data_IF_920303882939
#
_entry.id   IF_920303882939
#
_cell.length_a   1.000
_cell.length_b   1.000
_cell.length_c   1.000
_cell.angle_alpha   90.00
_cell.angle_beta   90.00
_cell.angle_gamma   90.00
#
_symmetry.space_group_name_H-M   'P 1'
#
loop_
_entity.id
_entity.type
_entity.pdbx_description
1 polymer ?
#
# COMPACT_ATOMS: atom_id res chain seq x y z
N UNK A 1 -13.19 -6.48 -26.98
CA UNK A 1 -12.41 -6.60 -26.20
C UNK A 1 -13.10 -7.58 -24.56
N UNK A 2 -12.98 -7.89 -24.17
CA UNK A 2 -12.79 -8.63 -22.66
C UNK A 2 -12.67 -7.60 -21.60
N UNK A 3 -13.74 -7.18 -20.74
CA UNK A 3 -13.46 -6.54 -19.76
C UNK A 3 -12.07 -6.77 -18.71
N UNK A 4 -13.14 -8.31 -18.89
CA UNK A 4 -11.71 -9.51 -17.39
C UNK A 4 -10.23 -9.43 -18.21
N UNK A 5 -9.53 -9.51 -19.30
CA UNK A 5 -8.32 -9.12 -19.30
C UNK A 5 -7.53 -7.75 -19.53
N UNK A 6 -8.88 -6.89 -19.68
CA UNK A 6 -8.38 -5.70 -20.21
C UNK A 6 -9.23 -4.29 -20.37
N UNK A 7 -8.67 -2.92 -20.23
CA UNK A 7 -9.68 -2.27 -19.98
C UNK A 7 -10.59 -1.57 -21.40
N UNK A 8 -11.55 -1.37 -21.63
CA UNK A 8 -12.49 -0.94 -22.73
C UNK A 8 -11.20 0.14 -23.85
N UNK A 9 -10.60 1.26 -23.06
CA UNK A 9 -10.05 2.06 -23.50
C UNK A 9 -8.50 2.25 -22.87
N UNK A 10 -7.54 2.75 -23.60
CA UNK A 10 -6.21 2.52 -23.54
C UNK A 10 -5.68 4.43 -23.07
N UNK A 11 -4.79 4.20 -22.60
CA UNK A 11 -3.96 6.28 -22.58
C UNK A 11 -4.21 6.50 -23.90
N UNK A 12 -4.55 5.83 -24.94
CA UNK A 12 -4.79 6.77 -26.02
C UNK A 12 -5.67 7.67 -26.09
N UNK A 13 -6.77 7.50 -25.60
CA UNK A 13 -8.03 8.20 -25.49
C UNK A 13 -8.43 9.02 -24.48
N UNK A 14 -7.36 9.17 -23.77
CA UNK A 14 -6.92 10.51 -22.79
C UNK A 14 -6.21 11.31 -23.56
N UNK A 15 -6.82 13.03 -23.24
CA UNK A 15 -6.08 14.22 -23.89
C UNK A 15 -6.11 15.11 -23.24
N UNK A 16 -4.87 15.50 -22.51
CA UNK A 16 -4.18 16.27 -21.66
C UNK A 16 -3.54 17.70 -22.50
N UNK A 17 -5.03 18.81 -21.90
CA UNK A 17 -4.94 20.11 -22.31
C UNK A 17 -3.72 20.83 -21.45
N UNK A 18 -4.35 20.75 -20.33
CA UNK A 18 -3.12 21.58 -19.56
C UNK A 18 -2.95 20.90 -18.31
N UNK A 19 -1.34 21.20 -18.10
CA UNK A 19 -1.34 20.89 -16.53
C UNK A 19 -0.57 21.97 -15.41
N UNK A 20 -1.31 22.32 -14.64
CA UNK A 20 -0.94 23.75 -13.65
C UNK A 20 -0.85 23.25 -12.42
N UNK A 21 0.56 23.59 -11.70
CA UNK A 21 1.11 23.33 -10.05
C UNK A 21 0.22 24.34 -9.47
N UNK A 22 -0.55 23.95 -8.40
CA UNK A 22 -1.37 24.57 -7.52
C UNK A 22 -0.60 24.52 -6.21
N UNK A 23 0.20 23.32 -5.75
CA UNK A 23 1.08 23.49 -4.73
C UNK A 23 1.93 23.14 -4.83
N UNK A 24 3.38 23.39 -4.07
CA UNK A 24 4.75 22.43 -4.30
C UNK A 24 5.13 22.39 -2.86
N UNK A 25 5.17 21.28 -2.00
CA UNK A 25 5.36 20.89 -0.85
C UNK A 25 6.19 19.78 -0.72
N UNK A 26 5.67 18.99 0.47
CA UNK A 26 6.40 17.49 0.87
C UNK A 26 5.28 16.66 -0.40
N UNK A 27 4.45 17.01 -0.39
CA UNK A 27 3.37 16.25 -1.47
C UNK A 27 3.05 17.60 -2.76
N UNK A 28 2.62 17.36 -4.00
CA UNK A 28 2.86 18.10 -4.83
C UNK A 28 1.13 18.10 -5.67
N UNK A 29 0.41 19.06 -5.97
CA UNK A 29 -1.02 18.83 -6.43
C UNK A 29 -0.99 19.99 -7.55
N UNK A 30 -1.83 19.47 -8.62
CA UNK A 30 -1.84 20.22 -10.05
C UNK A 30 -2.85 20.50 -10.36
N UNK A 31 -3.57 21.12 -11.33
CA UNK A 31 -4.60 21.03 -11.76
C UNK A 31 -4.38 20.57 -12.78
N UNK A 32 -5.26 19.31 -13.93
CA UNK A 32 -5.18 18.94 -15.22
C UNK A 32 -6.63 19.27 -15.63
N UNK A 33 -6.49 19.78 -17.14
CA UNK A 33 -7.91 19.82 -17.60
C UNK A 33 -7.53 18.84 -19.04
N UNK A 34 -8.40 18.23 -19.05
CA UNK A 34 -8.28 16.94 -19.95
C UNK A 34 -9.86 16.32 -20.52
N UNK A 35 -9.87 15.68 -21.50
CA UNK A 35 -10.70 15.22 -21.91
C UNK A 35 -10.63 13.59 -22.04
N UNK A 36 -11.84 12.77 -21.82
CA UNK A 36 -11.13 11.28 -22.13
C UNK A 36 -12.85 11.04 -23.15
N UNK A 37 -12.32 9.43 -23.94
CA UNK A 37 -13.55 9.00 -24.36
C UNK A 37 -14.69 8.96 -23.20
N UNK A 38 -15.86 8.81 -24.28
CA UNK A 38 -17.51 8.78 -23.64
C UNK A 38 -17.54 7.29 -24.29
N UNK A 39 -17.65 6.62 -23.34
CA UNK A 39 -18.35 5.03 -23.68
C UNK A 39 -19.75 5.01 -24.91
N UNK A 40 -19.78 4.19 -25.56
CA UNK A 40 -20.72 3.68 -26.26
C UNK A 40 -20.84 4.97 -27.35
N UNK A 41 -19.82 5.89 -27.58
CA UNK A 41 -19.65 7.54 -28.44
C UNK A 41 -18.19 7.28 -29.08
N UNK A 42 -18.64 8.12 -30.16
CA UNK A 42 -17.50 8.45 -31.14
C UNK A 42 -16.25 9.84 -30.15
N UNK A 43 -17.02 10.47 -29.69
CA UNK A 43 -16.66 11.52 -29.01
C UNK A 43 -16.01 11.68 -28.02
N UNK A 44 -15.33 12.64 -27.28
CA UNK A 44 -14.43 12.96 -26.29
C UNK A 44 -15.47 13.62 -25.15
N UNK A 45 -15.39 13.76 -23.90
CA UNK A 45 -16.42 14.42 -23.22
C UNK A 45 -15.60 16.15 -23.82
N UNK A 46 -16.35 17.38 -23.06
CA UNK A 46 -16.16 18.43 -22.79
C UNK A 46 -14.48 18.49 -22.01
N UNK A 47 -13.79 19.61 -22.06
CA UNK A 47 -12.91 19.60 -21.24
C UNK A 47 -13.30 19.95 -19.64
N UNK A 48 -12.79 18.68 -18.96
CA UNK A 48 -12.82 18.72 -17.37
C UNK A 48 -11.80 19.15 -17.08
N UNK A 49 -12.07 19.09 -15.50
CA UNK A 49 -11.16 19.52 -15.00
C UNK A 49 -10.75 18.80 -13.48
N UNK A 50 -9.54 18.21 -12.87
CA UNK A 50 -9.75 17.03 -11.77
C UNK A 50 -8.21 18.25 -11.45
N UNK A 51 -8.55 17.97 -9.89
CA UNK A 51 -7.03 17.82 -9.09
C UNK A 51 -5.91 16.91 -9.01
N UNK A 52 -4.79 16.71 -9.03
CA UNK A 52 -4.20 15.35 -8.81
C UNK A 52 -3.16 15.64 -8.00
N UNK A 53 -3.41 14.64 -7.02
CA UNK A 53 -2.36 15.15 -5.84
C UNK A 53 -1.33 13.81 -6.55
N UNK A 54 0.06 14.22 -6.32
CA UNK A 54 1.55 13.30 -6.61
C UNK A 54 2.23 12.80 -5.20
N UNK A 55 2.04 11.40 -5.70
CA UNK A 55 2.82 10.78 -4.68
C UNK A 55 4.13 10.03 -5.15
N UNK A 56 5.29 9.42 -4.33
CA UNK A 56 6.20 8.68 -5.50
C UNK A 56 5.52 7.30 -5.19
N UNK A 57 5.82 5.98 -5.61
CA UNK A 57 5.30 5.16 -5.53
C UNK A 57 5.59 4.06 -4.26
N UNK A 58 4.82 3.40 -3.63
CA UNK A 58 5.60 2.67 -2.51
C UNK A 58 5.25 1.52 -2.87
N UNK A 59 6.20 0.81 -1.37
CA UNK A 59 5.96 -0.95 -1.37
C UNK A 59 6.01 -1.04 -0.09
N UNK A 60 5.30 -2.27 0.00
CA UNK A 60 5.43 -2.82 1.35
C UNK A 60 5.01 -4.13 1.17
N UNK A 61 5.42 -4.64 2.66
CA UNK A 61 5.51 -6.34 2.37
C UNK A 61 4.85 -7.05 3.95
N UNK A 62 4.02 -7.98 4.05
CA UNK A 62 4.14 -8.47 4.47
C UNK A 62 4.60 -9.80 5.08
N UNK A 63 5.20 -9.90 6.17
CA UNK A 63 6.27 -11.01 6.91
C UNK A 63 5.69 -11.79 7.20
N UNK A 64 5.40 -12.94 7.40
CA UNK A 64 4.77 -13.91 8.19
C UNK A 64 5.52 -15.41 8.02
N UNK A 65 5.64 -15.86 8.96
CA UNK A 65 6.05 -18.16 9.16
C UNK A 65 5.05 -18.78 9.29
N UNK A 66 4.94 -19.82 8.68
CA UNK A 66 4.03 -20.75 9.43
C UNK A 66 4.26 -21.92 10.28
N UNK A 67 5.58 -21.90 10.34
CA UNK A 67 6.19 -22.57 11.69
C UNK A 67 5.75 -21.87 12.99
N UNK A 68 5.98 -20.97 13.13
CA UNK A 68 5.52 -19.85 14.36
C UNK A 68 4.24 -19.79 13.93
N UNK A 69 3.30 -19.69 13.46
CA UNK A 69 2.44 -19.31 12.85
C UNK A 69 1.64 -17.89 12.96
N UNK A 70 3.04 -17.53 13.27
CA UNK A 70 2.89 -15.63 13.15
C UNK A 70 2.55 -14.92 11.93
N UNK A 71 2.78 -13.57 12.34
CA UNK A 71 3.06 -12.80 11.47
C UNK A 71 3.26 -11.00 11.89
N UNK A 72 4.10 -10.13 11.25
CA UNK A 72 4.39 -9.19 11.94
C UNK A 72 3.84 -8.19 10.88
N UNK A 73 3.64 -7.30 12.08
CA UNK A 73 2.41 -5.74 11.50
C UNK A 73 3.22 -4.39 12.30
N UNK A 74 3.19 -3.61 11.91
CA UNK A 74 3.57 -2.19 12.50
C UNK A 74 2.71 -1.34 13.33
N UNK A 75 2.90 -0.54 14.14
CA UNK A 75 2.47 0.36 14.33
C UNK A 75 2.78 2.17 14.45
N UNK A 76 2.22 2.78 13.90
CA UNK A 76 2.31 4.26 13.81
C UNK A 76 1.63 5.40 13.47
N UNK A 77 1.96 6.75 14.07
CA UNK A 77 1.46 7.62 14.00
C UNK A 77 1.31 8.12 12.42
N UNK A 78 -0.29 8.07 11.62
CA UNK A 78 -0.40 8.19 10.62
C UNK A 78 -1.29 9.86 10.89
N UNK A 79 -0.16 11.18 10.27
CA UNK A 79 -0.88 12.21 9.98
C UNK A 79 -2.65 12.03 9.59
N UNK A 80 -2.62 11.63 8.32
CA UNK A 80 -4.14 11.72 7.67
C UNK A 80 -5.10 11.14 8.58
N UNK A 81 -4.50 10.31 9.74
CA UNK A 81 -5.78 9.91 10.47
C UNK A 81 -5.77 10.69 12.15
N UNK A 82 -5.61 11.80 11.87
CA UNK A 82 -5.14 12.31 12.79
C UNK A 82 -6.80 13.32 13.81
N UNK A 83 -7.52 12.66 12.86
CA UNK A 83 -8.92 13.28 13.21
C UNK A 83 -9.55 11.76 13.76
N UNK A 84 -9.26 10.98 13.23
CA UNK A 84 -9.60 9.80 13.71
C UNK A 84 -10.44 9.69 14.96
N UNK A 85 -11.51 8.74 15.17
CA UNK A 85 -12.31 8.78 16.79
C UNK A 85 -11.92 8.07 17.47
N UNK A 86 -11.08 6.79 16.95
CA UNK A 86 -10.48 5.78 17.56
C UNK A 86 -8.80 6.22 18.71
N UNK A 87 -7.97 6.00 17.41
CA UNK A 87 -6.94 6.66 16.86
C UNK A 87 -6.00 7.01 15.69
N UNK A 88 -4.92 7.93 15.80
CA UNK A 88 -3.90 7.93 14.58
C UNK A 88 -2.92 6.95 14.58
N UNK A 89 -2.95 6.36 15.84
CA UNK A 89 -2.13 5.18 15.43
C UNK A 89 -2.66 4.03 14.59
N UNK A 90 -1.85 3.78 13.71
CA UNK A 90 -2.86 2.85 12.74
C UNK A 90 -1.48 1.17 12.55
N UNK A 91 -2.62 0.09 12.58
CA UNK A 91 -1.62 -0.94 12.66
C UNK A 91 -1.26 -1.14 10.78
N UNK A 92 -0.47 -1.60 10.27
CA UNK A 92 -0.38 -1.62 8.76
C UNK A 92 1.26 -2.70 8.73
N UNK A 93 0.88 -2.70 7.73
CA UNK A 93 2.31 -3.59 7.30
C UNK A 93 3.93 -3.22 6.77
N UNK A 94 4.46 -3.54 7.13
CA UNK A 94 5.86 -2.92 6.69
C UNK A 94 5.72 -2.30 5.24
N UNK A 95 6.17 -1.14 5.42
CA UNK A 95 5.94 0.03 3.68
C UNK A 95 6.65 0.87 3.87
N UNK A 96 7.21 1.12 3.00
CA UNK A 96 8.07 2.67 2.56
C UNK A 96 7.71 3.05 1.00
N UNK A 97 8.39 4.51 0.66
CA UNK A 97 7.94 5.18 -0.45
C UNK A 97 9.42 5.10 -0.93
N UNK A 98 9.28 4.94 -2.13
CA UNK A 98 10.73 4.10 -3.58
C UNK A 98 10.96 5.55 -3.32
N UNK A 99 12.49 5.48 -2.85
CA UNK A 99 14.00 6.59 -2.81
C UNK A 99 14.66 6.47 -4.28
N UNK A 100 14.21 7.65 -5.01
CA UNK A 100 15.31 7.55 -6.49
C UNK A 100 14.93 6.82 -7.49
N UNK A 101 15.58 5.55 -7.54
CA UNK A 101 15.49 4.95 -8.83
C UNK A 101 15.43 3.20 -8.23
N UNK A 102 15.23 3.19 -6.90
CA UNK A 102 15.05 2.09 -6.39
C UNK A 102 14.18 0.83 -6.53
N UNK A 103 14.11 -0.05 -6.74
CA UNK A 103 12.67 -1.16 -7.35
C UNK A 103 11.91 -1.46 -5.64
N UNK A 104 11.02 -1.80 -5.93
CA UNK A 104 9.63 -2.29 -4.78
C UNK A 104 10.30 -3.35 -4.48
N UNK A 105 10.87 -4.36 -4.43
CA UNK A 105 11.83 -5.27 -3.91
C UNK A 105 13.16 -5.02 -3.10
N UNK A 106 13.98 -3.74 -3.42
CA UNK A 106 14.99 -3.18 -2.83
C UNK A 106 14.25 -2.17 -1.69
N UNK A 107 13.44 -1.56 -2.27
CA UNK A 107 12.79 -0.92 -0.85
C UNK A 107 11.98 -1.55 0.11
N UNK A 108 11.54 -2.26 -0.25
CA UNK A 108 10.84 -3.62 0.85
C UNK A 108 11.95 -4.08 2.01
N UNK A 109 13.33 -4.70 1.04
CA UNK A 109 14.26 -4.87 2.09
C UNK A 109 14.78 -4.21 2.67
N UNK A 110 15.31 -2.91 2.41
CA UNK A 110 15.63 -1.98 3.30
C UNK A 110 14.29 -1.35 4.60
N UNK A 111 13.22 -1.10 3.96
CA UNK A 111 12.38 -0.88 4.78
C UNK A 111 11.97 -2.24 5.95
N UNK A 112 12.03 -3.49 5.79
CA UNK A 112 12.11 -4.67 6.26
C UNK A 112 13.05 -4.56 7.66
N UNK A 113 14.22 -4.22 7.51
CA UNK A 113 15.47 -3.83 8.26
C UNK A 113 15.00 -2.83 9.08
N UNK A 114 14.65 -1.55 8.52
CA UNK A 114 14.81 -0.22 9.09
C UNK A 114 13.19 -0.52 10.33
N UNK A 115 11.91 -1.02 9.75
CA UNK A 115 10.72 -0.99 10.66
C UNK A 115 10.26 -2.44 11.28
N UNK A 116 11.18 -3.64 11.09
CA UNK A 116 10.99 -4.23 11.88
C UNK A 116 11.96 -5.03 12.54
N UNK A 117 13.53 -4.75 11.79
CA UNK A 117 14.82 -5.47 12.04
C UNK A 117 14.92 -6.73 11.35
N UNK A 118 13.89 -7.67 10.61
CA UNK A 118 13.68 -8.86 9.67
C UNK A 118 14.60 -8.62 8.09
N UNK A 119 15.18 -9.59 8.56
CA UNK A 119 15.79 -10.24 7.19
C UNK A 119 14.64 -10.91 6.18
N UNK A 120 14.80 -10.00 4.87
CA UNK A 120 14.07 -10.79 4.34
C UNK A 120 14.20 -11.44 2.77
N UNK A 121 14.51 -12.47 1.91
CA UNK A 121 14.74 -12.86 0.88
C UNK A 121 14.27 -13.87 0.17
N UNK A 122 13.12 -14.39 0.05
CA UNK A 122 12.18 -14.43 -1.00
C UNK A 122 10.85 -13.95 -0.79
N UNK A 123 10.86 -12.80 -1.86
CA UNK A 123 9.54 -12.23 -2.08
C UNK A 123 8.74 -12.83 -3.55
N UNK A 124 7.46 -12.78 -2.36
CA UNK A 124 6.10 -13.20 -3.11
C UNK A 124 5.05 -11.72 -3.58
N UNK A 125 5.50 -11.55 -5.24
CA UNK A 125 4.16 -10.04 -5.08
C UNK A 125 3.01 -10.52 -5.34
N UNK A 126 2.29 -9.79 -4.71
CA UNK A 126 0.93 -9.96 -4.48
C UNK A 126 -0.30 -8.91 -5.47
N UNK A 127 0.29 -7.77 -5.31
CA UNK A 127 -0.76 -7.04 -5.94
C UNK A 127 0.39 -5.75 -5.96
N UNK A 128 -0.34 -5.07 -7.59
CA UNK A 128 -0.08 -3.19 -8.00
C UNK A 128 -1.08 -2.41 -7.67
N UNK A 129 -1.38 -1.62 -6.98
CA UNK A 129 -2.84 -1.19 -7.04
C UNK A 129 -2.36 0.47 -7.01
N UNK A 130 -3.44 1.16 -7.12
CA UNK A 130 -3.90 2.54 -6.65
C UNK A 130 -4.35 2.83 -5.52
N UNK A 131 -4.35 3.25 -4.36
CA UNK A 131 -5.24 3.28 -2.72
C UNK A 131 -6.31 4.45 -3.13
N UNK A 132 -6.30 5.03 -4.03
CA UNK A 132 -6.98 6.27 -4.39
C UNK A 132 -7.22 7.15 -6.06
N UNK A 133 -6.98 6.02 -6.81
CA UNK A 133 -7.08 6.72 -8.31
C UNK A 133 -7.92 7.52 -8.61
N UNK A 134 -8.85 8.32 -7.79
CA UNK A 134 -9.73 9.09 -8.16
C UNK A 134 -9.31 10.61 -7.91
N UNK A 135 -8.21 10.55 -7.38
CA UNK A 135 -7.38 12.20 -6.70
C UNK A 135 -5.69 11.35 -6.28
N UNK A 136 -5.27 10.66 -6.38
CA UNK A 136 -3.68 9.98 -6.14
C UNK A 136 -3.32 9.35 -7.44
N UNK A 137 -1.77 9.90 -8.11
CA UNK A 137 -0.95 9.05 -8.67
C UNK A 137 -0.21 7.76 -8.12
N UNK A 138 -0.47 7.82 -6.56
CA UNK A 138 0.58 6.72 -5.66
C UNK A 138 0.17 5.39 -6.56
N UNK A 139 1.17 4.59 -7.25
CA UNK A 139 0.82 3.27 -7.25
C UNK A 139 1.47 2.27 -5.76
N UNK A 140 1.18 1.82 -5.16
CA UNK A 140 1.70 0.69 -4.38
C UNK A 140 1.79 -0.83 -4.95
N UNK A 141 2.84 -0.97 -4.16
CA UNK A 141 3.65 -2.52 -4.35
C UNK A 141 3.29 -3.34 -3.72
N UNK A 142 1.88 -4.29 -3.01
CA UNK A 142 2.39 -5.27 -2.20
C UNK A 142 3.21 -6.37 -2.56
N UNK A 143 4.06 -7.00 -1.14
CA UNK A 143 4.18 -8.13 -1.33
C UNK A 143 3.96 -9.13 -0.19
N UNK A 144 4.26 -10.30 0.09
CA UNK A 144 4.70 -10.95 0.97
C UNK A 144 6.15 -11.96 1.40
N UNK A 145 6.36 -12.21 2.40
CA UNK A 145 7.33 -12.57 2.58
C UNK A 145 7.21 -13.69 3.61
N UNK A 146 7.64 -15.11 3.69
CA UNK A 146 8.30 -15.87 4.61
C UNK A 146 9.82 -15.63 5.21
N UNK A 147 9.58 -15.25 6.77
CA UNK A 147 10.62 -15.39 7.14
C UNK A 147 10.90 -15.45 8.94
N UNK A 148 12.23 -16.10 9.10
CA UNK A 148 11.96 -16.07 11.06
C UNK A 148 11.52 -14.53 11.40
N UNK A 149 10.47 -14.53 12.21
CA UNK A 149 10.01 -13.74 13.09
C UNK A 149 10.94 -13.19 14.14
N UNK A 150 11.26 -12.04 14.91
CA UNK A 150 11.64 -12.58 15.99
C UNK A 150 10.98 -12.90 17.44
N UNK A 151 11.71 -13.36 18.33
CA UNK A 151 10.90 -13.96 19.39
C UNK A 151 9.47 -12.79 20.44
N UNK A 152 10.14 -11.46 20.11
CA UNK A 152 9.02 -10.09 20.79
C UNK A 152 9.21 -9.26 19.54
N UNK A 153 8.14 -8.27 19.92
CA UNK A 153 8.51 -6.95 19.27
C UNK A 153 9.43 -5.99 19.96
N UNK A 154 9.07 -4.80 19.14
CA UNK A 154 10.43 -3.68 19.35
C UNK A 154 9.95 -2.68 18.96
N UNK A 155 11.12 -1.31 19.27
CA UNK A 155 10.71 0.00 19.05
C UNK A 155 12.00 -0.03 17.56
N UNK A 156 11.51 0.86 16.87
CA UNK A 156 12.09 0.92 15.53
C UNK A 156 11.67 2.23 14.54
N UNK A 157 12.26 2.37 13.71
CA UNK A 157 11.91 3.45 12.42
C UNK A 157 13.33 4.70 12.65
N UNK A 158 12.80 5.07 11.42
CA UNK A 158 14.14 6.44 11.79
C UNK A 158 14.42 7.44 12.89
N UNK A 159 14.85 7.72 13.87
CA UNK A 159 14.29 8.81 14.55
C UNK A 159 14.49 9.82 14.25
N UNK A 160 15.81 10.25 13.11
CA UNK A 160 16.02 11.14 12.59
C UNK A 160 14.94 11.48 11.29
N UNK A 161 14.14 11.03 10.96
CA UNK A 161 12.47 11.03 10.57
C UNK A 161 11.37 11.13 10.94
N UNK A 162 11.93 11.29 12.38
CA UNK A 162 10.40 11.53 12.97
C UNK A 162 9.69 10.28 13.26
N UNK A 163 10.38 8.89 12.89
CA UNK A 163 9.49 7.86 12.80
C UNK A 163 9.66 7.45 14.03
N UNK A 164 8.11 6.88 14.79
CA UNK A 164 8.57 6.08 15.89
C UNK A 164 7.71 4.36 15.73
N UNK A 165 8.10 3.23 16.04
CA UNK A 165 7.30 2.49 14.78
C UNK A 165 7.06 1.20 15.86
N UNK A 166 6.40 0.74 16.54
CA UNK A 166 6.09 -0.41 17.44
C UNK A 166 5.64 -1.79 16.38
N UNK A 167 6.72 -2.65 16.45
CA UNK A 167 6.51 -3.68 15.76
C UNK A 167 5.36 -4.53 16.55
N UNK A 168 4.62 -5.53 16.29
CA UNK A 168 3.83 -6.18 16.82
C UNK A 168 4.34 -7.89 15.85
N UNK A 169 3.77 -8.62 17.16
CA UNK A 169 3.67 -9.90 16.46
C UNK A 169 2.65 -10.62 16.68
N UNK A 170 1.70 -10.91 15.45
CA UNK A 170 0.64 -11.28 15.88
C UNK A 170 -0.06 -13.21 15.55
N UNK A 171 -0.32 -14.11 16.44
CA UNK A 171 -0.99 -15.09 15.85
C UNK A 171 -2.09 -14.99 14.84
N UNK A 172 -1.80 -16.38 13.76
CA UNK A 172 -2.73 -16.60 12.52
C UNK A 172 -4.09 -16.52 13.18
N UNK A 173 -4.21 -16.86 14.54
CA UNK A 173 -5.86 -17.39 15.01
C UNK A 173 -6.38 -16.00 15.26
N UNK A 174 -5.75 -14.67 15.48
CA UNK A 174 -6.38 -13.25 15.77
C UNK A 174 -6.77 -12.57 14.01
N UNK A 175 -6.19 -13.22 12.71
CA UNK A 175 -6.66 -12.53 11.62
C UNK A 175 -8.43 -12.23 11.76
N UNK A 176 -8.79 -13.04 12.20
CA UNK A 176 -10.38 -12.79 12.04
C UNK A 176 -10.61 -12.04 12.68
N UNK A 177 -10.09 -11.41 13.65
CA UNK A 177 -10.72 -10.53 14.78
C UNK A 177 -10.39 -8.96 14.33
N UNK A 178 -8.73 -9.43 13.85
CA UNK A 178 -8.24 -8.05 13.14
C UNK A 178 -9.48 -7.26 12.29
N UNK A 179 -9.68 -8.38 11.36
CA UNK A 179 -10.67 -8.53 10.25
C UNK A 179 -12.15 -7.65 10.41
N UNK A 180 -12.39 -8.11 11.32
CA UNK A 180 -13.68 -7.95 11.61
C UNK A 180 -13.91 -6.46 13.39
N UNK A 181 -13.37 -6.88 13.57
CA UNK A 181 -13.41 -5.23 14.82
C UNK A 181 -12.96 -3.69 14.48
N UNK A 182 -13.00 -3.35 13.13
CA UNK A 182 -12.59 -2.16 13.11
C UNK A 182 -11.58 -1.70 12.95
N UNK A 183 -10.35 -2.15 13.91
CA UNK A 183 -9.25 -1.77 14.24
C UNK A 183 -8.49 -1.59 12.75
N UNK A 184 -8.33 -2.02 11.87
CA UNK A 184 -7.73 -1.78 10.70
C UNK A 184 -8.29 -0.83 9.22
N UNK A 185 -7.42 0.23 9.76
CA UNK A 185 -7.81 1.15 8.74
C UNK A 185 -7.47 1.58 7.64
N UNK A 186 -5.86 0.99 7.48
CA UNK A 186 -5.23 0.87 6.10
C UNK A 186 -5.54 -0.14 5.19
N UNK A 187 -5.26 0.32 3.96
CA UNK A 187 -5.80 -0.40 3.29
C UNK A 187 -4.91 -2.20 2.89
N UNK A 188 -3.73 -1.81 2.63
CA UNK A 188 -2.55 -2.54 2.27
C UNK A 188 -2.62 -3.84 3.47
N UNK A 189 -2.91 -3.49 4.32
CA UNK A 189 -2.56 -4.41 5.78
C UNK A 189 -4.57 -4.92 5.49
N UNK A 190 -5.36 -5.26 5.12
CA UNK A 190 -6.69 -5.24 4.69
C UNK A 190 -6.40 -6.81 3.64
N UNK A 191 -5.65 -5.96 2.46
CA UNK A 191 -5.64 -6.64 1.78
C UNK A 191 -4.49 -8.00 1.88
N UNK A 192 -3.51 -7.83 2.53
CA UNK A 192 -2.44 -8.46 2.49
C UNK A 192 -2.68 -9.50 4.20
N UNK A 193 -3.19 -9.24 4.84
CA UNK A 193 -4.49 -10.15 5.78
C UNK A 193 -5.68 -11.33 5.11
N UNK A 194 -5.92 -10.85 4.20
CA UNK A 194 -7.00 -11.59 3.13
C UNK A 194 -6.30 -12.57 2.75
N UNK A 195 -5.23 -12.29 1.88
CA UNK A 195 -4.03 -13.01 0.81
C UNK A 195 -3.88 -14.26 2.17
N UNK A 196 -3.12 -13.72 3.61
CA UNK A 196 -2.93 -14.57 4.06
C UNK A 196 -4.11 -15.57 5.01
N UNK A 197 -5.00 -15.35 5.34
CA UNK A 197 -6.44 -15.93 5.33
C UNK A 197 -6.09 -16.66 4.49
N UNK A 198 -6.09 -16.91 2.83
CA UNK A 198 -6.23 -18.06 2.09
C UNK A 198 -5.29 -18.27 1.80
N UNK A 199 -4.36 -18.37 1.88
CA UNK A 199 -2.93 -18.95 1.94
C UNK A 199 -2.98 -19.88 3.02
N UNK A 200 -3.20 -19.61 4.56
CA UNK A 200 -3.29 -20.58 5.27
C UNK A 200 -4.98 -22.04 4.93
N UNK A 201 -5.42 -21.35 4.87
CA UNK A 201 -6.33 -22.63 3.99
C UNK A 201 -5.97 -23.30 3.33
N UNK A 202 -4.95 -23.14 2.19
CA UNK A 202 -4.57 -23.93 0.99
C UNK A 202 -3.59 -24.30 1.57
N UNK A 203 -2.67 -24.25 2.20
CA UNK A 203 -1.75 -25.05 2.91
C UNK A 203 -2.19 -25.90 3.87
N UNK A 204 -3.17 -25.90 4.69
CA UNK A 204 -3.92 -26.68 5.31
C UNK A 204 -3.98 -27.79 4.99
N UNK A 205 -4.85 -27.59 3.43
CA UNK A 205 -5.81 -28.63 2.95
C UNK A 205 -5.22 -29.39 1.73
N UNK A 206 -3.78 -29.31 1.92
CA UNK A 206 -2.65 -30.05 1.17
C UNK A 206 -2.07 -31.21 2.26
#
# INVERSE_FOLDING_TARGET
MNIIQQATYNSDQVKIQSREPLFRGFIQVEKVNLKHRLFDQTEFTSVIQRELVHRPEAAGVLIYNDRQQKFALIEQFRVGAMDDVDSPWQLEIIAGVLDGDESPESCIRRESLEESGCEINQLQHLFSFYPSAGACSELFHLYSAQAELPQQGGIFGMPDEGENIQLHLIDYDDIKNLLTNGRLKNAPVIMALQWLQQHIKTTRNV
#
